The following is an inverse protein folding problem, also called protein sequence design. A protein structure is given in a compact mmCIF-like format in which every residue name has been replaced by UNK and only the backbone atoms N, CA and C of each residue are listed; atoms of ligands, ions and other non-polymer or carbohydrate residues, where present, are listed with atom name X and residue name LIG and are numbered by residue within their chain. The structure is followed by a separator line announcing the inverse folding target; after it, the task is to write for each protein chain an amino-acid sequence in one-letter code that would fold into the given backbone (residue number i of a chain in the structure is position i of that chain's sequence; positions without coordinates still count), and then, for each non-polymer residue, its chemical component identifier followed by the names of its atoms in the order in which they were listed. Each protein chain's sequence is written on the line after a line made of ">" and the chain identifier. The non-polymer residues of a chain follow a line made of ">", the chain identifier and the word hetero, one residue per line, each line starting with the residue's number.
data_IF_231646396140
#
_entry.id   IF_231646396140
#
_cell.length_a   1.000
_cell.length_b   1.000
_cell.length_c   1.000
_cell.angle_alpha   90.00
_cell.angle_beta   90.00
_cell.angle_gamma   90.00
#
_symmetry.space_group_name_H-M   'P 1'
#
loop_
_entity.id
_entity.type
_entity.pdbx_description
1 polymer ?
#
# COMPACT_ATOMS: atom_id res chain seq x y z
N UNK A 1 -12.73 25.83 24.51
CA UNK A 1 -11.28 26.08 23.26
C UNK A 1 -11.16 24.65 22.18
N UNK A 2 -11.82 25.66 21.19
CA UNK A 2 -11.96 24.56 19.57
C UNK A 2 -10.94 24.43 19.51
N UNK A 3 -10.07 23.74 19.37
CA UNK A 3 -8.85 23.24 18.15
C UNK A 3 -9.61 23.21 16.89
N UNK A 4 -9.82 24.08 16.16
CA UNK A 4 -9.87 24.07 14.90
C UNK A 4 -8.41 23.22 14.01
N UNK A 5 -8.37 22.27 13.69
CA UNK A 5 -7.32 21.33 12.89
C UNK A 5 -7.69 21.83 11.46
N UNK A 6 -6.50 22.99 11.45
CA UNK A 6 -6.43 23.80 9.83
C UNK A 6 -6.33 22.78 9.23
N UNK A 7 -7.25 21.90 8.76
CA UNK A 7 -6.37 21.06 7.30
C UNK A 7 -6.19 22.29 6.27
N UNK A 8 -5.13 22.43 6.22
CA UNK A 8 -4.38 22.78 4.87
C UNK A 8 -4.49 21.56 4.01
N UNK A 9 -5.70 21.39 3.64
CA UNK A 9 -5.86 20.39 2.09
C UNK A 9 -5.29 20.94 0.90
N UNK A 10 -4.27 21.00 0.74
CA UNK A 10 -3.32 20.97 -0.67
C UNK A 10 -4.69 19.97 -1.30
N UNK A 11 -4.57 20.30 -2.79
CA UNK A 11 -5.82 19.71 -3.43
C UNK A 11 -5.07 18.67 -3.53
N UNK A 12 -5.11 17.12 -3.68
CA UNK A 12 -4.36 15.83 -3.83
C UNK A 12 -5.14 15.81 -5.53
N UNK A 13 -4.32 15.57 -6.42
CA UNK A 13 -3.93 15.49 -7.50
C UNK A 13 -5.21 14.73 -8.44
N UNK A 14 -5.98 15.48 -9.04
CA UNK A 14 -7.53 15.45 -9.16
C UNK A 14 -7.63 13.60 -10.48
N UNK A 15 -8.71 13.00 -9.60
CA UNK A 15 -9.48 11.96 -10.78
C UNK A 15 -8.63 11.57 -11.38
N UNK A 16 -7.29 10.45 -11.67
CA UNK A 16 -7.09 9.56 -12.60
C UNK A 16 -7.30 8.26 -12.93
N UNK A 17 -7.92 7.88 -13.88
CA UNK A 17 -8.12 6.96 -14.00
C UNK A 17 -7.79 5.67 -13.37
N UNK A 18 -8.94 4.75 -12.93
CA UNK A 18 -8.24 3.84 -12.05
C UNK A 18 -7.05 3.05 -12.33
N UNK A 19 -5.82 2.90 -11.79
CA UNK A 19 -4.36 2.35 -12.67
C UNK A 19 -4.83 0.78 -12.54
N UNK A 20 -4.31 0.13 -13.44
CA UNK A 20 -4.99 -0.64 -14.31
C UNK A 20 -4.69 -1.67 -14.07
N UNK A 21 -3.59 -2.38 -12.57
CA UNK A 21 -3.15 -3.26 -12.16
C UNK A 21 -1.37 -3.21 -12.51
N UNK A 22 -0.52 -4.02 -11.80
CA UNK A 22 0.83 -4.47 -11.90
C UNK A 22 1.01 -5.39 -12.55
N UNK A 23 2.23 -6.00 -13.57
CA UNK A 23 2.73 -7.29 -13.40
C UNK A 23 3.68 -7.25 -12.67
N UNK A 24 4.39 -8.28 -11.76
CA UNK A 24 5.31 -8.59 -11.12
C UNK A 24 5.64 -10.11 -10.85
N UNK A 25 6.88 -10.25 -11.79
CA UNK A 25 7.51 -11.40 -12.13
C UNK A 25 6.60 -12.33 -12.88
N UNK A 26 6.28 -11.82 -14.12
CA UNK A 26 4.93 -12.12 -14.85
C UNK A 26 3.68 -12.16 -14.55
N UNK A 27 3.75 -12.69 -13.47
CA UNK A 27 2.25 -12.42 -12.88
C UNK A 27 1.50 -10.90 -12.74
N UNK A 28 0.11 -11.55 -13.09
CA UNK A 28 -1.25 -9.87 -13.35
C UNK A 28 -1.61 -10.24 -12.50
N UNK A 29 -1.51 -8.77 -11.82
CA UNK A 29 -2.03 -8.47 -10.31
C UNK A 29 -3.02 -7.29 -10.68
N UNK A 30 -4.45 -7.37 -10.05
CA UNK A 30 -5.01 -6.66 -10.41
C UNK A 30 -6.35 -6.49 -9.05
N UNK A 31 -6.03 -6.67 -8.09
CA UNK A 31 -6.58 -5.89 -6.50
C UNK A 31 -6.13 -5.08 -6.07
N UNK A 32 -6.70 -4.44 -5.18
CA UNK A 32 -7.00 -3.20 -4.71
C UNK A 32 -4.93 -2.28 -4.97
N UNK A 33 -4.17 -3.59 -3.87
CA UNK A 33 -2.93 -3.10 -3.48
C UNK A 33 -2.28 -3.04 -4.82
N UNK A 34 -2.64 -3.76 -5.67
CA UNK A 34 -1.50 -3.31 -7.19
C UNK A 34 -2.25 -2.21 -7.65
N UNK A 35 -3.47 -1.95 -7.68
CA UNK A 35 -4.25 -0.50 -8.13
C UNK A 35 -3.21 0.57 -7.47
N UNK A 36 -3.55 0.57 -5.82
CA UNK A 36 -2.73 1.40 -5.47
C UNK A 36 -1.37 1.74 -5.55
N UNK A 37 -0.84 1.07 -5.48
CA UNK A 37 1.04 1.09 -5.70
C UNK A 37 1.00 1.28 -7.25
N UNK A 38 0.43 0.89 -8.28
CA UNK A 38 0.64 1.41 -9.46
C UNK A 38 0.06 2.82 -10.05
N UNK A 39 -1.01 3.43 -9.19
CA UNK A 39 -1.81 4.50 -9.62
C UNK A 39 -0.90 5.87 -8.58
N UNK A 40 -0.20 5.07 -7.23
CA UNK A 40 0.77 5.96 -6.40
C UNK A 40 1.84 6.20 -7.28
N UNK A 41 2.00 5.58 -8.02
CA UNK A 41 3.87 5.67 -9.08
C UNK A 41 3.76 6.53 -10.21
N UNK A 42 2.53 6.14 -10.89
CA UNK A 42 2.42 6.93 -11.74
C UNK A 42 2.17 8.32 -11.56
N UNK A 43 0.93 8.87 -10.78
CA UNK A 43 0.47 10.21 -9.85
C UNK A 43 1.88 10.95 -9.31
N UNK A 44 2.59 10.19 -8.78
CA UNK A 44 4.14 10.54 -8.19
C UNK A 44 5.08 11.04 -9.44
N UNK A 45 4.82 10.23 -10.39
CA UNK A 45 5.80 10.48 -12.19
C UNK A 45 5.45 11.55 -12.65
N UNK A 46 3.95 11.65 -12.75
CA UNK A 46 3.20 12.60 -13.56
C UNK A 46 3.64 13.99 -12.80
N UNK A 47 3.53 14.68 -11.10
CA UNK A 47 3.39 15.67 -10.84
C UNK A 47 4.68 16.16 -10.13
N UNK A 48 5.07 15.29 -9.80
CA UNK A 48 6.66 15.12 -9.36
C UNK A 48 7.83 14.14 -9.75
N UNK A 49 8.37 14.74 -10.99
CA UNK A 49 8.87 13.87 -11.90
C UNK A 49 10.40 13.85 -11.51
N UNK A 50 10.49 14.77 -10.34
CA UNK A 50 11.81 14.44 -9.99
C UNK A 50 12.63 13.42 -8.81
N UNK A 51 11.32 13.39 -8.67
CA UNK A 51 11.12 12.35 -6.60
C UNK A 51 11.37 11.38 -7.34
N UNK A 52 12.59 10.25 -6.63
CA UNK A 52 13.08 9.18 -6.47
C UNK A 52 12.50 8.02 -5.64
N UNK A 53 12.09 8.53 -4.54
CA UNK A 53 11.49 8.43 -3.22
C UNK A 53 10.77 8.73 -2.30
N UNK A 54 9.36 7.71 -1.82
CA UNK A 54 8.33 7.93 -0.78
C UNK A 54 8.62 7.25 0.61
N UNK A 55 8.50 7.62 1.01
CA UNK A 55 7.95 7.78 2.87
C UNK A 55 6.79 7.39 3.33
N UNK A 56 6.37 6.52 4.38
CA UNK A 56 5.47 6.50 4.77
C UNK A 56 6.17 6.23 6.17
N UNK A 57 4.73 6.19 6.96
CA UNK A 57 4.94 5.73 8.34
C UNK A 57 3.54 5.55 9.33
N UNK A 58 3.30 5.27 9.61
CA UNK A 58 1.57 4.64 10.68
C UNK A 58 2.40 4.08 11.87
N UNK A 59 1.23 4.47 12.87
CA UNK A 59 1.05 3.15 13.87
C UNK A 59 -0.13 2.86 14.23
N UNK A 60 0.25 1.56 14.53
CA UNK A 60 -0.58 0.31 14.03
C UNK A 60 -0.11 -0.86 15.17
N UNK A 61 -1.11 -1.55 15.41
CA UNK A 61 -0.94 -2.90 16.70
C UNK A 61 -1.16 -4.16 15.72
N UNK A 62 -1.68 -4.26 14.00
CA UNK A 62 -1.58 -5.18 13.76
C UNK A 62 -0.14 -6.23 13.51
N UNK A 63 -0.14 -7.34 13.54
CA UNK A 63 1.24 -7.67 13.07
C UNK A 63 0.92 -8.03 11.62
N UNK A 64 2.22 -7.83 10.71
CA UNK A 64 2.14 -8.22 9.55
C UNK A 64 2.16 -9.67 9.01
N UNK A 65 1.14 -10.48 8.72
CA UNK A 65 0.44 -11.60 8.40
C UNK A 65 0.19 -12.06 6.90
N UNK A 66 0.08 -13.22 6.57
CA UNK A 66 -0.61 -13.69 5.23
C UNK A 66 -1.86 -13.09 5.12
N UNK A 67 -2.79 -13.43 6.18
CA UNK A 67 -3.84 -13.34 6.46
C UNK A 67 -4.18 -11.91 5.53
N UNK A 68 -3.92 -10.89 5.79
CA UNK A 68 -3.49 -9.34 5.39
C UNK A 68 -3.59 -8.99 3.98
N UNK A 69 -2.64 -10.48 3.29
CA UNK A 69 -2.62 -10.42 1.63
C UNK A 69 -4.67 -10.51 1.23
N UNK A 70 -5.61 -10.94 2.11
CA UNK A 70 -6.29 -11.09 1.48
C UNK A 70 -7.68 -10.75 2.96
N UNK A 71 -7.72 -9.92 3.33
CA UNK A 71 -8.25 -9.53 4.33
C UNK A 71 -10.13 -10.02 4.45
N UNK A 72 -10.37 -9.98 3.11
CA UNK A 72 -11.92 -10.45 3.31
C UNK A 72 -12.21 -11.79 3.26
N UNK A 73 -11.10 -12.75 3.89
CA UNK A 73 -11.19 -14.35 3.86
C UNK A 73 -10.86 -14.21 5.90
N UNK A 74 -10.24 -13.62 5.97
CA UNK A 74 -10.03 -13.51 7.36
C UNK A 74 -11.75 -12.78 8.34
N UNK A 75 -12.19 -12.16 7.60
CA UNK A 75 -13.33 -11.58 7.95
C UNK A 75 -14.64 -12.42 8.02
N UNK A 76 -14.18 -13.05 6.89
CA UNK A 76 -15.12 -14.25 6.47
C UNK A 76 -15.09 -15.12 7.78
N UNK A 77 -14.06 -15.79 7.91
CA UNK A 77 -13.54 -16.69 9.02
C UNK A 77 -14.21 -16.29 10.28
N UNK A 78 -14.13 -15.38 10.89
CA UNK A 78 -14.15 -14.81 12.26
C UNK A 78 -16.09 -13.96 12.10
N UNK A 79 -16.11 -14.06 11.04
CA UNK A 79 -18.14 -13.90 10.74
C UNK A 79 -18.73 -15.77 11.05
N UNK A 80 -18.00 -16.38 10.40
CA UNK A 80 -18.63 -17.82 10.70
C UNK A 80 -18.09 -18.22 12.12
N UNK A 81 -17.28 -17.70 12.37
CA UNK A 81 -16.92 -17.85 14.46
C UNK A 81 -18.25 -17.58 15.24
N UNK A 82 -18.82 -16.62 14.30
CA UNK A 82 -19.39 -15.68 15.26
C UNK A 82 -20.81 -16.79 15.45
N UNK A 83 -21.10 -16.71 16.99
CA UNK A 83 -22.74 -17.43 17.34
C UNK A 83 -23.75 -17.17 16.89
N UNK A 84 -25.05 -18.04 17.16
CA UNK A 84 -25.98 -17.87 17.16
C UNK A 84 -26.62 -16.25 16.84
N UNK A 85 -27.74 -16.08 16.18
CA UNK A 85 -28.26 -14.69 16.38
C UNK A 85 -28.36 -13.27 17.75
N UNK A 86 -28.81 -14.37 19.16
CA UNK A 86 -28.91 -13.47 19.57
C UNK A 86 -27.41 -13.00 20.47
N UNK A 87 -26.37 -13.87 20.81
CA UNK A 87 -25.28 -13.46 20.88
C UNK A 87 -24.46 -12.39 19.72
N UNK A 88 -24.91 -12.37 18.67
CA UNK A 88 -24.34 -11.58 17.29
C UNK A 88 -24.53 -10.34 17.70
N UNK A 89 -25.85 -9.33 18.51
CA UNK A 89 -26.31 -8.25 18.81
C UNK A 89 -24.98 -8.19 20.04
N UNK A 90 -25.13 -9.03 20.76
CA UNK A 90 -23.91 -8.86 22.22
C UNK A 90 -22.18 -8.23 21.45
N UNK A 91 -22.30 -9.61 20.75
CA UNK A 91 -20.22 -8.90 20.23
C UNK A 91 -20.40 -7.48 18.96
N UNK A 92 -21.82 -7.54 18.31
CA UNK A 92 -21.66 -5.87 17.95
C UNK A 92 -21.77 -4.95 18.37
N UNK A 93 -22.33 -4.99 19.62
CA UNK A 93 -22.78 -3.95 20.59
C UNK A 93 -21.28 -3.73 21.15
N UNK A 94 -20.57 -4.94 21.76
CA UNK A 94 -18.61 -4.99 21.98
C UNK A 94 -18.22 -4.54 21.13
N UNK A 95 -18.07 -4.88 20.13
CA UNK A 95 -17.55 -4.22 19.03
C UNK A 95 -17.66 -2.74 18.84
N UNK A 96 -18.73 -2.38 18.56
CA UNK A 96 -18.83 -0.76 18.70
C UNK A 96 -18.47 -0.17 19.79
N UNK A 97 -18.23 -0.14 20.91
CA UNK A 97 -17.60 -0.02 22.20
C UNK A 97 -16.24 -0.15 22.24
N UNK A 98 -16.02 -0.89 21.53
CA UNK A 98 -14.55 -1.28 21.42
C UNK A 98 -14.03 -0.38 20.25
N UNK A 99 -14.65 0.00 19.26
CA UNK A 99 -14.19 1.35 18.22
C UNK A 99 -14.49 2.43 19.65
N UNK A 100 -15.85 2.67 19.52
CA UNK A 100 -15.52 4.11 20.24
C UNK A 100 -14.34 4.15 21.55
N UNK A 101 -14.05 3.40 21.89
CA UNK A 101 -12.88 3.46 22.88
C UNK A 101 -11.24 3.70 22.12
N UNK A 102 -10.71 3.16 21.07
CA UNK A 102 -9.77 3.39 20.32
C UNK A 102 -9.76 4.33 19.58
N UNK A 103 -10.85 4.85 18.74
CA UNK A 103 -10.93 6.04 17.43
C UNK A 103 -11.25 5.81 16.87
N UNK A 104 -11.07 6.28 15.59
CA UNK A 104 -10.58 5.74 14.08
C UNK A 104 -9.09 5.70 14.16
N UNK A 105 -9.00 4.85 12.91
CA UNK A 105 -7.79 4.90 12.68
C UNK A 105 -6.96 6.11 12.15
N UNK A 106 -5.78 5.91 12.31
CA UNK A 106 -4.73 7.56 12.24
C UNK A 106 -4.63 7.45 10.48
N UNK A 107 -3.81 8.39 10.36
CA UNK A 107 -3.64 9.30 8.67
C UNK A 107 -2.38 8.71 9.06
N UNK A 108 -2.14 7.92 7.52
CA UNK A 108 -0.49 7.97 7.19
C UNK A 108 0.33 9.12 6.63
N UNK A 109 1.27 9.15 7.79
CA UNK A 109 2.63 9.77 7.19
C UNK A 109 3.06 9.55 6.04
N UNK A 110 3.16 10.60 5.37
CA UNK A 110 3.54 10.65 3.65
C UNK A 110 5.14 11.62 3.38
N UNK A 111 5.33 11.47 3.04
CA UNK A 111 6.80 12.21 2.57
C UNK A 111 7.35 11.88 0.99
N UNK A 112 7.69 13.13 0.29
CA UNK A 112 8.11 12.30 -1.39
C UNK A 112 9.80 13.20 -1.13
N UNK A 113 10.65 12.57 -1.85
CA UNK A 113 12.34 13.00 -1.68
C UNK A 113 12.84 13.06 -2.80
N UNK A 114 13.77 13.80 -3.42
CA UNK A 114 14.66 13.73 -4.67
C UNK A 114 15.35 13.96 -4.26
N UNK A 115 16.48 12.84 -4.54
CA UNK A 115 18.06 12.49 -4.34
C UNK A 115 17.82 12.97 -2.48
N UNK A 116 17.46 12.01 -1.63
CA UNK A 116 16.88 12.24 -0.52
C UNK A 116 17.01 13.58 0.15
N UNK A 117 16.57 14.63 -0.59
CA UNK A 117 15.99 16.03 0.11
C UNK A 117 14.66 15.78 -0.23
N UNK A 118 13.83 16.33 0.91
CA UNK A 118 12.24 16.14 1.60
C UNK A 118 11.69 17.25 0.46
N UNK A 119 10.94 16.95 -0.21
CA UNK A 119 10.10 17.59 -1.32
C UNK A 119 8.87 17.94 -0.81
N UNK A 120 7.88 17.07 -0.12
CA UNK A 120 7.02 17.10 0.11
C UNK A 120 6.04 16.02 1.20
N UNK A 121 5.72 16.57 2.43
CA UNK A 121 5.65 16.09 3.64
C UNK A 121 3.68 15.99 3.91
N UNK A 122 2.85 15.15 3.97
CA UNK A 122 1.38 15.05 4.66
C UNK A 122 1.11 14.20 5.10
N UNK A 123 0.10 14.11 5.31
CA UNK A 123 -0.71 12.97 5.59
C UNK A 123 -1.62 12.35 4.55
N UNK A 124 -1.95 11.17 4.14
CA UNK A 124 -2.38 11.05 3.05
C UNK A 124 -4.33 10.95 3.69
N UNK A 125 -5.23 11.47 3.13
CA UNK A 125 -6.59 11.31 3.11
C UNK A 125 -7.02 9.99 3.70
N UNK A 126 -7.68 10.10 5.19
CA UNK A 126 -8.11 8.80 5.68
C UNK A 126 -9.14 8.00 4.73
N UNK A 127 -9.92 8.93 3.56
CA UNK A 127 -10.86 7.99 2.95
C UNK A 127 -10.11 7.50 1.44
N UNK A 128 -8.15 7.78 1.46
CA UNK A 128 -7.68 6.96 0.34
C UNK A 128 -7.05 5.91 1.14
N UNK A 129 -6.32 6.25 2.47
CA UNK A 129 -5.76 5.00 3.30
C UNK A 129 -5.72 5.58 4.71
N UNK A 130 -5.64 4.74 5.82
CA UNK A 130 -5.61 4.72 7.08
C UNK A 130 -4.62 3.94 7.63
N UNK A 131 -3.90 3.68 8.72
CA UNK A 131 -2.96 3.16 9.40
C UNK A 131 -3.70 1.87 9.75
N UNK A 132 -4.99 1.16 9.75
CA UNK A 132 -5.51 -0.08 9.60
C UNK A 132 -5.32 -0.90 8.19
N UNK A 133 -5.49 -0.23 7.22
CA UNK A 133 -5.69 -0.63 5.81
C UNK A 133 -4.36 -0.59 5.21
N UNK A 134 -2.96 0.00 5.25
CA UNK A 134 -1.96 0.62 5.22
C UNK A 134 -1.70 -0.97 5.17
N UNK A 135 -1.11 -1.54 6.49
CA UNK A 135 -0.87 -2.59 6.56
C UNK A 135 -0.79 -4.11 5.33
N UNK A 136 -2.33 -3.69 4.71
CA UNK A 136 -2.57 -4.56 3.85
C UNK A 136 -1.88 -4.42 2.42
N UNK A 137 -1.81 -3.06 2.47
CA UNK A 137 -0.61 -2.51 0.91
C UNK A 137 0.88 -2.78 1.01
N UNK A 138 0.91 -2.62 2.76
CA UNK A 138 2.70 -3.06 2.73
C UNK A 138 3.09 -4.87 2.55
N UNK A 139 2.07 -5.96 3.29
CA UNK A 139 2.00 -7.01 3.02
C UNK A 139 2.16 -7.68 1.35
N UNK A 140 1.82 -6.66 0.66
CA UNK A 140 1.91 -6.99 -0.72
C UNK A 140 2.96 -6.69 -1.43
N UNK A 141 3.87 -5.52 -0.83
CA UNK A 141 5.32 -5.51 -1.21
C UNK A 141 6.18 -6.39 -0.20
N UNK A 142 5.76 -6.92 0.63
CA UNK A 142 6.62 -8.45 1.36
C UNK A 142 6.61 -9.31 0.41
N UNK A 143 5.52 -9.81 -0.40
CA UNK A 143 5.18 -10.78 -0.82
C UNK A 143 6.00 -10.76 -2.33
N UNK A 144 5.50 -9.86 -3.10
CA UNK A 144 6.03 -9.30 -4.10
C UNK A 144 7.81 -8.86 -4.66
N UNK A 145 8.18 -9.18 -3.28
CA UNK A 145 9.78 -9.02 -3.03
C UNK A 145 10.30 -10.70 -2.63
N UNK A 146 9.06 -11.92 -2.47
CA UNK A 146 9.61 -12.69 -1.90
C UNK A 146 10.30 -13.21 -0.54
N UNK A 147 9.66 -12.29 0.10
CA UNK A 147 10.35 -11.92 1.85
C UNK A 147 9.24 -13.05 2.26
N UNK A 148 9.94 -14.32 3.17
CA UNK A 148 9.38 -14.96 3.91
C UNK A 148 8.46 -14.89 4.85
N UNK A 149 7.57 -14.96 5.78
CA UNK A 149 6.53 -14.83 6.30
C UNK A 149 7.07 -14.42 7.18
N UNK A 150 7.68 -15.54 8.44
CA UNK A 150 8.70 -15.58 9.54
C UNK A 150 9.47 -14.20 9.63
N UNK A 151 9.69 -13.14 8.68
CA UNK A 151 11.05 -12.46 8.22
C UNK A 151 9.81 -11.05 8.52
N UNK A 152 8.68 -11.00 8.04
CA UNK A 152 7.98 -9.51 7.98
C UNK A 152 7.73 -8.91 9.33
N UNK A 153 8.02 -9.20 10.31
CA UNK A 153 7.62 -8.32 11.79
C UNK A 153 9.17 -7.86 12.41
N UNK A 154 9.96 -8.19 11.94
CA UNK A 154 11.76 -8.01 11.81
C UNK A 154 11.65 -6.71 12.20
N UNK A 155 12.95 -5.83 12.92
CA UNK A 155 12.88 -4.73 13.23
C UNK A 155 13.49 -3.81 12.20
N UNK A 156 13.96 -4.68 11.20
CA UNK A 156 14.68 -4.00 9.73
C UNK A 156 14.23 -5.02 8.61
N UNK A 157 13.83 -4.81 7.79
CA UNK A 157 13.85 -5.60 6.29
C UNK A 157 14.32 -4.88 5.29
N UNK A 158 14.77 -5.47 3.96
CA UNK A 158 14.73 -4.68 2.92
C UNK A 158 14.58 -5.85 1.96
N UNK A 159 14.01 -5.29 0.77
CA UNK A 159 13.50 -6.08 -0.55
C UNK A 159 13.40 -5.18 -1.69
N UNK A 160 13.06 -6.07 -2.77
CA UNK A 160 12.74 -5.07 -4.25
C UNK A 160 11.99 -6.25 -5.03
N UNK A 161 11.91 -5.69 -6.23
CA UNK A 161 10.72 -6.51 -7.47
C UNK A 161 10.95 -5.26 -7.93
N UNK A 162 11.20 -6.41 -9.29
CA UNK A 162 10.79 -5.62 -10.46
C UNK A 162 8.94 -5.60 -10.80
N UNK A 163 8.15 -4.32 -11.55
CA UNK A 163 7.03 -4.34 -12.17
C UNK A 163 6.86 -3.85 -13.58
N UNK A 164 5.62 -4.18 -14.22
CA UNK A 164 5.55 -3.34 -15.06
C UNK A 164 4.07 -2.91 -15.45
N UNK A 165 3.70 -1.85 -15.67
CA UNK A 165 2.58 -1.07 -16.08
C UNK A 165 1.65 -2.36 -16.74
N UNK A 166 0.27 -2.51 -16.60
CA UNK A 166 -0.60 -3.13 -17.19
C UNK A 166 -0.43 -3.11 -18.86
N UNK A 167 0.12 -2.26 -19.70
CA UNK A 167 -0.04 -1.92 -20.84
C UNK A 167 1.55 -2.30 -21.17
N UNK A 168 2.21 -2.60 -20.46
CA UNK A 168 3.80 -3.55 -20.46
C UNK A 168 4.42 -1.72 -21.18
N UNK A 169 3.88 -0.77 -21.26
CA UNK A 169 5.02 0.46 -21.73
C UNK A 169 5.71 1.17 -20.20
N UNK A 170 5.73 0.57 -19.34
CA UNK A 170 6.14 0.89 -18.23
C UNK A 170 7.04 -0.02 -17.47
N UNK A 171 8.15 0.38 -17.57
CA UNK A 171 8.84 -0.57 -16.03
C UNK A 171 9.36 -0.24 -15.13
N UNK A 172 9.07 -0.20 -14.02
CA UNK A 172 9.19 0.06 -12.43
C UNK A 172 10.11 -0.86 -12.08
N UNK A 173 11.31 -0.40 -11.65
CA UNK A 173 12.06 -1.63 -10.12
C UNK A 173 12.41 -0.66 -9.22
N UNK A 174 11.86 -1.47 -8.07
CA UNK A 174 11.51 -0.99 -6.97
C UNK A 174 12.27 -1.42 -5.91
N UNK A 175 12.60 -0.54 -5.00
CA UNK A 175 13.31 -0.90 -3.95
C UNK A 175 12.97 -0.52 -2.25
N UNK A 176 13.00 -1.03 -1.36
CA UNK A 176 12.44 -0.62 -0.01
C UNK A 176 13.10 -1.30 1.14
N UNK A 177 12.58 -0.50 2.05
CA UNK A 177 13.59 -0.95 3.70
C UNK A 177 11.98 -0.42 4.23
N UNK A 178 11.91 -1.67 5.31
CA UNK A 178 11.31 -1.24 6.11
C UNK A 178 11.56 -1.42 7.30
N UNK A 179 11.35 -0.55 8.56
CA UNK A 179 11.48 0.19 9.96
C UNK A 179 10.54 -0.74 10.47
N UNK A 180 10.44 -1.29 11.67
CA UNK A 180 9.40 -1.64 12.58
C UNK A 180 10.27 -1.84 13.97
N UNK A 181 9.46 -0.63 14.82
CA UNK A 181 9.60 -0.26 15.80
C UNK A 181 8.53 -0.49 16.85
N UNK A 182 8.57 -1.59 17.52
CA UNK A 182 7.65 -2.05 18.97
C UNK A 182 7.60 -0.83 19.88
N UNK A 183 6.69 -0.06 20.14
CA UNK A 183 6.31 0.47 21.31
C UNK A 183 6.20 0.28 22.66
N UNK A 184 4.88 -0.32 22.60
CA UNK A 184 4.30 -0.95 23.78
C UNK A 184 2.96 -2.05 23.48
N UNK A 185 2.57 -3.35 24.23
CA UNK A 185 1.72 -3.73 23.98
C UNK A 185 1.39 -3.83 22.67
N UNK A 186 1.94 -4.50 21.78
CA UNK A 186 1.56 -4.37 20.32
C UNK A 186 1.66 -3.76 19.29
N UNK A 187 1.62 -2.42 19.93
CA UNK A 187 1.81 -1.28 18.71
C UNK A 187 2.76 -1.39 18.04
N UNK A 188 3.11 -0.71 17.07
CA UNK A 188 4.34 -0.60 16.53
C UNK A 188 4.11 0.45 15.53
N UNK A 189 5.37 1.26 15.29
CA UNK A 189 5.67 2.10 14.29
C UNK A 189 6.35 1.73 13.18
N UNK A 190 5.75 1.78 12.36
CA UNK A 190 6.12 1.12 10.77
C UNK A 190 6.86 1.99 10.00
N UNK A 191 7.88 2.53 9.42
CA UNK A 191 8.38 3.46 8.38
C UNK A 191 8.81 2.73 7.19
N UNK A 192 8.27 2.95 6.64
CA UNK A 192 8.18 1.95 4.85
C UNK A 192 9.25 3.11 4.12
N UNK A 193 10.53 3.36 3.27
CA UNK A 193 11.16 3.63 2.12
C UNK A 193 10.63 3.09 1.47
N UNK A 194 9.99 3.57 0.07
CA UNK A 194 10.43 3.42 -1.30
C UNK A 194 11.10 3.82 -1.81
N UNK A 195 12.05 3.30 -2.69
CA UNK A 195 12.72 3.93 -3.69
C UNK A 195 12.45 3.18 -4.91
N UNK A 196 12.12 4.17 -6.00
CA UNK A 196 11.87 3.30 -7.61
C UNK A 196 12.41 4.24 -8.51
N UNK A 197 12.56 3.70 -9.71
CA UNK A 197 12.81 3.63 -10.76
C UNK A 197 12.14 3.41 -12.35
N UNK A 198 11.91 4.27 -13.04
CA UNK A 198 10.97 4.18 -14.26
C UNK A 198 11.32 4.41 -15.52
N UNK A 199 11.55 2.94 -16.41
CA UNK A 199 12.00 3.38 -17.75
C UNK A 199 10.83 3.36 -18.68
N UNK A 200 10.35 3.91 -19.76
CA UNK A 200 9.63 3.37 -20.86
C UNK A 200 10.15 2.14 -21.31
N UNK A 201 9.10 1.07 -21.61
CA UNK A 201 9.70 -0.01 -22.25
C UNK A 201 9.31 0.10 -23.55
N UNK A 202 10.25 0.75 -24.46
CA UNK A 202 10.08 0.31 -25.83
C UNK A 202 9.98 -1.05 -26.21
N UNK A 203 8.43 -1.39 -26.50
CA UNK A 203 8.32 -2.24 -27.14
C UNK A 203 8.78 -2.74 -28.57
N UNK A 204 9.79 -3.50 -28.82
CA UNK A 204 10.34 -3.54 -29.81
C UNK A 204 8.57 -4.29 -30.87
N UNK A 205 8.05 -3.27 -31.82
CA UNK A 205 6.87 -3.63 -32.43
C UNK A 205 7.66 -5.33 -32.88
N UNK A 206 7.33 -6.84 -32.74
CA UNK A 206 7.47 -7.58 -33.45
C UNK A 206 7.02 -7.25 -35.04
N UNK A 207 7.94 -7.19 -36.14
CA UNK A 207 7.37 -6.76 -37.38
C UNK A 207 6.31 -8.36 -37.05
N UNK A 208 5.28 -7.84 -37.54
CA UNK A 208 4.45 -8.88 -38.17
C UNK A 208 5.11 -9.65 -39.24
N UNK A 209 5.29 -10.84 -38.97
CA UNK A 209 5.61 -11.87 -39.97
C UNK A 209 4.36 -12.10 -41.00
N UNK A 210 4.21 -11.21 -41.41
CA UNK A 210 3.65 -11.35 -43.04
C UNK A 210 4.20 -12.40 -43.63
N UNK A 211 4.02 -14.12 -42.98
CA UNK A 211 3.81 -15.01 -44.09
C UNK A 211 2.42 -15.00 -45.00
N UNK A 212 2.96 -14.44 -46.23
CA UNK A 212 2.24 -15.12 -47.51
C UNK A 212 3.19 -16.15 -47.54
N UNK A 213 2.00 -17.20 -48.32
CA UNK A 213 1.99 -18.14 -49.07
C UNK A 213 1.28 -19.58 -48.47
N UNK A 214 0.45 -20.56 -49.75
CA UNK A 214 0.41 -20.40 -50.65
C UNK A 214 -1.26 -20.75 -51.04
#
# INVERSE_FOLDING_TARGET
>A
MTFALQYDAAPMPGKSKPAPGLIVQGVRFVHSAAQFWAGLLEEVAADYSACDSMAFEILTDLALARDLLFPETALQRELHRLPHWPQRKEAWRAALVQLAVLGPPGAVGFELSAQGVAQKSCSLPLDCVDAEIFPCLLVWLLEWSEVPQCLWNRSALQGGFTAQDRAGRVRYGLRWELENTHLSEGLYRRRLLLRYTRQASFAARRPSSFLLSR
#
